data_IF_597598150041
#
_entry.id   IF_597598150041
#
_cell.length_a   1.000
_cell.length_b   1.000
_cell.length_c   1.000
_cell.angle_alpha   90.00
_cell.angle_beta   90.00
_cell.angle_gamma   90.00
#
_symmetry.space_group_name_H-M   'P 1'
#
loop_
_entity.id
_entity.type
_entity.pdbx_description
1 polymer ?
#
# COMPACT_ATOMS: atom_id res chain seq x y z
N UNK A 1 13.32 -29.28 6.84
CA UNK A 1 13.13 -30.51 6.36
C UNK A 1 11.38 -30.55 5.76
N UNK A 2 10.74 -30.69 4.69
CA UNK A 2 9.63 -30.96 4.34
C UNK A 2 9.32 -32.63 4.32
N UNK A 3 7.84 -32.65 5.20
CA UNK A 3 7.12 -33.52 5.49
C UNK A 3 6.77 -33.86 3.83
N UNK A 4 7.24 -35.34 3.29
CA UNK A 4 7.18 -35.87 1.98
C UNK A 4 5.70 -36.18 1.79
N UNK A 5 4.56 -36.22 2.94
CA UNK A 5 3.23 -36.70 2.69
C UNK A 5 2.63 -35.54 2.85
N UNK A 6 2.61 -34.10 3.08
CA UNK A 6 1.90 -32.84 2.72
C UNK A 6 1.89 -32.17 1.76
N UNK A 7 0.76 -32.15 0.58
CA UNK A 7 0.92 -30.94 -0.48
C UNK A 7 0.72 -29.28 0.52
N UNK A 8 0.66 -28.69 1.58
CA UNK A 8 0.27 -27.99 1.79
C UNK A 8 1.72 -27.37 2.36
N UNK A 9 1.87 -25.55 2.66
CA UNK A 9 2.64 -25.17 3.17
C UNK A 9 3.53 -25.39 4.52
N UNK A 10 4.02 -24.86 4.82
CA UNK A 10 4.95 -25.15 6.29
C UNK A 10 5.06 -23.51 6.64
N UNK A 11 4.86 -23.28 8.00
CA UNK A 11 5.16 -22.18 8.80
C UNK A 11 6.75 -21.55 8.50
N UNK A 12 6.87 -20.33 8.12
CA UNK A 12 7.98 -19.36 8.14
C UNK A 12 8.57 -19.35 9.64
N UNK A 13 9.60 -19.85 10.06
CA UNK A 13 10.15 -19.72 11.75
C UNK A 13 10.86 -18.60 12.10
N UNK A 14 10.89 -17.17 10.65
CA UNK A 14 11.11 -16.13 10.79
C UNK A 14 10.37 -15.29 11.25
N UNK A 15 8.80 -15.20 11.21
CA UNK A 15 8.23 -14.91 11.94
C UNK A 15 8.16 -14.68 13.97
N UNK A 16 7.43 -13.52 14.16
CA UNK A 16 7.68 -13.66 16.23
C UNK A 16 6.03 -14.38 16.56
N UNK A 17 5.04 -14.11 15.86
CA UNK A 17 3.79 -14.60 16.16
C UNK A 17 3.10 -14.94 14.95
N UNK A 18 2.30 -15.82 15.44
CA UNK A 18 1.51 -17.00 14.10
C UNK A 18 0.11 -16.41 14.65
N UNK A 19 -1.04 -15.91 14.00
CA UNK A 19 -2.44 -16.26 14.19
C UNK A 19 -3.07 -17.41 12.64
N UNK A 20 -3.47 -18.43 13.70
CA UNK A 20 -3.74 -19.40 12.98
C UNK A 20 -5.21 -19.24 12.61
N UNK A 21 -5.99 -19.10 11.74
CA UNK A 21 -7.61 -18.92 11.37
C UNK A 21 -8.53 -20.34 10.63
N UNK A 22 -9.03 -21.00 11.44
CA UNK A 22 -10.25 -21.88 11.30
C UNK A 22 -11.26 -21.54 10.82
N UNK A 23 -11.17 -22.40 9.66
CA UNK A 23 -12.96 -22.13 8.54
C UNK A 23 -13.51 -23.66 8.73
N UNK A 24 -12.67 -24.84 9.33
CA UNK A 24 -13.11 -26.10 9.32
C UNK A 24 -12.53 -26.68 7.62
N UNK A 25 -12.02 -26.10 7.12
CA UNK A 25 -11.74 -27.14 5.94
C UNK A 25 -9.72 -26.86 5.38
N UNK A 26 -10.18 -28.28 4.94
CA UNK A 26 -8.65 -28.62 4.70
C UNK A 26 -8.20 -28.45 3.55
N UNK A 27 -7.29 -27.46 2.74
CA UNK A 27 -6.38 -27.18 1.61
C UNK A 27 -7.15 -26.02 0.88
N UNK A 28 -7.95 -25.47 1.70
CA UNK A 28 -8.25 -24.11 0.93
C UNK A 28 -7.87 -22.99 1.30
N UNK A 29 -7.85 -22.03 0.29
CA UNK A 29 -6.78 -20.48 0.58
C UNK A 29 -8.10 -19.83 0.94
N UNK A 30 -7.92 -18.72 1.70
CA UNK A 30 -8.66 -17.66 1.96
C UNK A 30 -9.32 -17.59 3.29
N UNK A 31 -9.49 -18.56 4.21
CA UNK A 31 -10.19 -18.73 5.43
C UNK A 31 -9.51 -17.30 6.60
N UNK A 32 -8.57 -16.79 5.90
CA UNK A 32 -7.96 -15.78 6.74
C UNK A 32 -8.11 -14.37 6.49
N UNK A 33 -8.56 -14.17 5.29
CA UNK A 33 -9.05 -13.23 4.83
C UNK A 33 -9.71 -11.82 5.37
N UNK A 34 -11.14 -12.28 5.65
CA UNK A 34 -12.15 -11.74 6.40
C UNK A 34 -11.30 -11.63 8.19
N UNK A 35 -10.77 -12.38 8.38
CA UNK A 35 -10.25 -11.83 9.71
C UNK A 35 -9.29 -10.77 9.92
N UNK A 36 -8.33 -11.07 8.64
CA UNK A 36 -7.23 -9.96 8.16
C UNK A 36 -7.48 -8.73 7.81
N UNK A 37 -8.64 -8.94 7.56
CA UNK A 37 -9.30 -7.07 6.97
C UNK A 37 -9.65 -6.57 8.06
N UNK A 38 -10.02 -7.70 9.16
CA UNK A 38 -11.45 -6.87 10.57
C UNK A 38 -10.29 -6.46 11.64
N UNK A 39 -8.79 -7.08 11.63
CA UNK A 39 -7.88 -6.63 12.16
C UNK A 39 -7.24 -5.14 11.64
N UNK A 40 -7.29 -5.30 10.82
CA UNK A 40 -6.24 -4.08 9.34
C UNK A 40 -7.37 -3.05 10.49
N UNK A 41 -8.80 -3.18 10.05
CA UNK A 41 -9.63 -2.00 10.32
C UNK A 41 -9.42 -1.42 11.72
N UNK A 42 -9.23 -2.47 12.93
CA UNK A 42 -9.07 -2.77 14.26
C UNK A 42 -7.92 -1.74 14.79
N UNK A 43 -6.92 -1.92 14.29
CA UNK A 43 -5.56 -1.29 14.54
C UNK A 43 -5.64 -0.02 13.75
N UNK A 44 -6.19 0.19 12.54
CA UNK A 44 -6.46 1.23 11.97
C UNK A 44 -7.32 2.68 13.05
N UNK A 45 -7.94 2.14 13.22
CA UNK A 45 -8.52 3.03 14.28
C UNK A 45 -7.75 3.01 16.05
N UNK A 46 -6.79 2.51 16.40
CA UNK A 46 -6.18 2.63 17.71
C UNK A 46 -5.42 3.89 17.30
N UNK A 47 -5.02 4.28 18.37
CA UNK A 47 -3.88 5.74 18.19
C UNK A 47 -2.25 5.26 18.25
N UNK A 48 -1.90 5.72 17.56
CA UNK A 48 -0.22 5.19 17.27
C UNK A 48 0.32 5.98 18.26
N UNK A 49 0.14 6.79 18.66
CA UNK A 49 1.17 7.99 20.60
C UNK A 49 -0.03 8.67 20.99
N UNK A 50 -0.27 8.30 22.26
CA UNK A 50 -1.36 9.09 23.35
C UNK A 50 -1.56 10.16 23.08
N UNK A 51 -0.33 10.97 22.65
CA UNK A 51 -0.66 13.04 22.75
C UNK A 51 -0.92 13.26 21.25
N UNK A 52 -0.82 11.59 20.17
CA UNK A 52 -1.19 12.22 18.51
C UNK A 52 -2.50 11.69 18.46
N UNK A 53 -3.46 12.50 17.83
CA UNK A 53 -5.29 12.22 17.92
C UNK A 53 -5.35 11.30 16.75
N UNK A 54 -3.68 10.75 15.71
CA UNK A 54 -4.24 10.11 14.53
C UNK A 54 -4.21 8.41 14.82
N UNK A 55 -5.19 7.96 13.65
CA UNK A 55 -5.04 6.60 14.39
C UNK A 55 -3.70 6.20 13.55
N UNK A 56 -3.46 4.27 13.60
CA UNK A 56 -2.51 3.68 13.01
C UNK A 56 -2.28 3.62 11.53
N UNK A 57 -1.75 4.68 10.33
CA UNK A 57 -1.89 4.59 9.55
C UNK A 57 -1.65 3.05 8.62
N UNK A 58 -2.55 2.20 7.66
CA UNK A 58 -2.20 1.03 7.38
C UNK A 58 -1.96 1.09 5.73
N UNK A 59 -1.03 0.31 4.91
CA UNK A 59 -0.73 0.57 3.88
C UNK A 59 -0.64 -0.84 3.51
N UNK A 60 -0.53 -1.40 2.12
CA UNK A 60 -0.57 -2.32 1.48
C UNK A 60 0.96 -2.44 0.46
N UNK A 61 1.70 -3.20 0.73
CA UNK A 61 2.94 -3.87 0.10
C UNK A 61 2.47 -4.80 -0.79
N UNK A 62 2.61 -4.86 -2.17
CA UNK A 62 2.58 -5.43 -2.82
C UNK A 62 4.10 -6.30 -4.05
N UNK A 63 4.42 -7.37 -3.81
CA UNK A 63 5.34 -8.39 -4.21
C UNK A 63 5.24 -9.18 -5.04
N UNK A 64 5.14 -9.42 -6.30
CA UNK A 64 5.29 -10.44 -7.43
C UNK A 64 3.24 -10.63 -6.96
N UNK A 65 3.02 -11.90 -7.19
CA UNK A 65 1.34 -12.23 -6.61
C UNK A 65 1.25 -13.30 -8.33
N UNK A 66 -0.15 -13.87 -7.59
CA UNK A 66 -0.86 -14.43 -8.62
C UNK A 66 -2.79 -13.48 -8.45
N UNK A 67 -3.11 -13.96 -9.68
CA UNK A 67 -4.18 -13.02 -9.98
C UNK A 67 -5.40 -12.68 -8.57
N UNK A 68 -5.01 -13.66 -7.41
CA UNK A 68 -6.29 -12.70 -6.14
C UNK A 68 -5.50 -11.38 -6.18
N UNK A 69 -4.53 -11.35 -6.15
CA UNK A 69 -3.55 -9.94 -5.18
C UNK A 69 -4.09 -8.94 -5.95
N UNK A 70 -4.34 -8.71 -7.57
CA UNK A 70 -5.20 -7.69 -8.06
C UNK A 70 -6.77 -7.68 -7.16
N UNK A 71 -7.45 -9.11 -7.29
CA UNK A 71 -8.62 -8.36 -6.71
C UNK A 71 -8.93 -8.03 -4.96
N UNK A 72 -7.37 -8.08 -4.78
CA UNK A 72 -7.44 -7.74 -3.09
C UNK A 72 -6.83 -6.42 -3.22
N UNK A 73 -6.10 -6.22 -4.19
CA UNK A 73 -5.74 -4.69 -4.40
C UNK A 73 -6.95 -3.98 -4.42
N UNK A 74 -7.84 -4.37 -5.29
CA UNK A 74 -9.23 -3.27 -5.27
C UNK A 74 -10.57 -3.58 -4.49
N UNK A 75 -10.05 -4.12 -3.58
CA UNK A 75 -10.45 -4.21 -2.13
C UNK A 75 -9.91 -3.05 -1.28
N UNK A 76 -8.76 -3.10 -1.04
CA UNK A 76 -8.00 -2.18 -0.41
C UNK A 76 -8.07 -0.75 -1.01
N UNK A 77 -8.47 -0.83 -2.29
CA UNK A 77 -8.81 0.15 -2.72
C UNK A 77 -10.09 1.04 -2.74
N UNK A 78 -11.15 0.07 -2.63
CA UNK A 78 -12.63 0.58 -2.09
C UNK A 78 -13.25 0.47 -1.18
N UNK A 79 -12.30 0.29 -0.03
CA UNK A 79 -12.47 0.58 1.50
C UNK A 79 -12.59 1.77 1.91
N UNK A 80 -13.40 1.78 3.42
CA UNK A 80 -13.68 3.10 3.00
C UNK A 80 -13.24 3.25 5.14
N UNK A 81 -12.18 3.81 5.86
CA UNK A 81 -11.46 4.98 4.69
C UNK A 81 -10.61 3.55 3.36
N UNK A 82 -10.01 4.04 2.34
CA UNK A 82 -9.49 3.23 1.69
C UNK A 82 -7.87 3.33 1.91
N UNK A 83 -7.34 1.81 1.49
CA UNK A 83 -5.72 1.81 2.24
C UNK A 83 -4.84 1.72 0.84
N UNK A 84 -3.44 2.90 0.72
CA UNK A 84 -2.84 2.93 -0.17
C UNK A 84 -2.03 1.55 -0.21
N UNK A 85 -1.53 1.64 -1.58
CA UNK A 85 -0.91 0.36 -1.79
C UNK A 85 0.25 0.60 -3.02
N UNK A 86 1.37 0.01 -2.03
CA UNK A 86 2.65 0.20 -2.90
C UNK A 86 2.69 -0.99 -3.76
N UNK A 87 3.26 -0.79 -4.98
CA UNK A 87 3.45 -2.45 -5.98
C UNK A 87 4.65 -1.81 -6.44
N UNK A 88 5.52 -3.54 -5.75
CA UNK A 88 7.23 -3.19 -6.38
C UNK A 88 6.94 -3.82 -7.42
N UNK A 89 7.47 -2.89 -8.58
CA UNK A 89 7.68 -3.12 -10.14
C UNK A 89 9.21 -3.72 -10.32
N UNK A 90 9.12 -5.46 -11.25
CA UNK A 90 10.22 -5.79 -11.24
C UNK A 90 10.97 -7.11 -10.62
N UNK A 91 9.27 -7.08 -9.54
CA UNK A 91 9.11 -8.48 -8.80
C UNK A 91 8.35 -9.59 -10.00
N UNK A 92 7.88 -9.42 -10.61
CA UNK A 92 7.07 -10.31 -11.76
C UNK A 92 5.42 -10.01 -11.83
N UNK A 93 4.57 -11.05 -12.36
CA UNK A 93 3.60 -10.87 -12.64
C UNK A 93 2.38 -10.08 -12.04
N UNK A 94 1.65 -10.40 -10.60
CA UNK A 94 0.82 -9.22 -10.98
C UNK A 94 1.13 -7.49 -10.61
N UNK A 95 2.47 -8.00 -9.76
CA UNK A 95 2.77 -6.73 -9.43
C UNK A 95 3.31 -6.10 -10.45
N UNK A 96 3.60 -6.55 -11.61
CA UNK A 96 4.80 -5.85 -13.03
C UNK A 96 3.18 -5.32 -13.79
N UNK A 97 2.11 -6.24 -13.91
CA UNK A 97 1.24 -6.28 -14.76
C UNK A 97 0.55 -4.76 -14.11
N UNK A 98 0.33 -4.90 -12.77
CA UNK A 98 -0.18 -3.64 -11.66
C UNK A 98 0.31 -2.16 -12.04
N UNK A 99 1.71 -2.25 -12.35
CA UNK A 99 2.95 -0.84 -12.66
C UNK A 99 2.41 -1.04 -13.88
N UNK A 100 2.45 -1.79 -15.04
CA UNK A 100 2.58 -1.26 -16.49
C UNK A 100 1.05 -0.89 -16.92
N UNK A 101 -0.28 -1.00 -16.03
CA UNK A 101 -1.37 -0.71 -15.99
C UNK A 101 -1.31 1.18 -15.88
N UNK A 102 -1.11 0.92 -14.32
CA UNK A 102 -0.68 2.22 -13.48
C UNK A 102 0.15 3.01 -15.19
N UNK A 103 1.23 2.61 -15.72
CA UNK A 103 1.95 3.73 -15.98
C UNK A 103 1.29 3.96 -17.36
N UNK A 104 0.37 3.02 -18.08
CA UNK A 104 0.02 3.42 -19.42
C UNK A 104 -1.66 4.16 -19.21
N UNK A 105 -2.75 4.19 -18.08
CA UNK A 105 -3.58 4.52 -17.36
C UNK A 105 -3.34 6.32 -17.49
N UNK A 106 -4.09 7.18 -17.93
CA UNK A 106 -4.56 8.02 -18.23
C UNK A 106 -4.98 8.98 -16.74
N UNK A 107 -4.91 10.10 -16.81
CA UNK A 107 -5.62 10.78 -15.58
C UNK A 107 -7.57 10.96 -16.08
N UNK A 108 -7.80 9.55 -14.48
CA UNK A 108 -9.53 9.63 -15.14
C UNK A 108 -9.60 7.93 -15.57
N UNK A 109 -8.64 6.76 -15.47
CA UNK A 109 -8.44 5.58 -15.15
C UNK A 109 -8.62 5.04 -16.32
N UNK A 110 -8.94 5.40 -17.46
CA UNK A 110 -8.82 5.22 -19.08
C UNK A 110 -7.50 4.25 -19.44
N UNK A 111 -6.98 3.54 -20.33
CA UNK A 111 -6.11 3.13 -20.73
C UNK A 111 -5.74 3.22 -22.59
N UNK A 112 -5.22 3.71 -23.10
CA UNK A 112 -4.97 4.31 -24.30
C UNK A 112 -5.54 2.95 -25.23
N UNK A 113 -6.64 3.78 -26.65
CA UNK A 113 -7.06 2.99 -27.52
C UNK A 113 -5.67 1.90 -28.04
N UNK A 114 -6.20 1.10 -28.24
CA UNK A 114 -5.33 -0.19 -28.44
C UNK A 114 -5.01 -1.10 -27.17
N UNK A 115 -4.69 -0.46 -26.23
CA UNK A 115 -3.55 -0.87 -25.45
C UNK A 115 -4.41 -2.14 -24.77
N UNK A 116 -5.48 -2.50 -25.02
CA UNK A 116 -6.25 -3.54 -23.99
C UNK A 116 -6.23 -4.68 -24.81
N UNK A 117 -5.77 -4.98 -25.95
CA UNK A 117 -5.71 -6.69 -26.37
C UNK A 117 -4.42 -6.51 -26.27
N UNK A 118 -3.21 -6.43 -25.94
CA UNK A 118 -1.63 -6.33 -25.13
C UNK A 118 -2.13 -6.47 -24.12
N UNK A 119 -2.60 -5.71 -22.85
CA UNK A 119 -2.82 -6.17 -21.72
C UNK A 119 -3.19 -7.64 -21.29
N UNK A 120 -4.74 -7.87 -22.12
CA UNK A 120 -5.15 -8.98 -22.33
C UNK A 120 -4.39 -10.39 -22.38
N UNK A 121 -3.52 -10.11 -23.54
CA UNK A 121 -2.68 -10.67 -23.76
C UNK A 121 -1.60 -11.32 -22.81
N UNK A 122 -1.24 -10.48 -22.58
CA UNK A 122 -0.16 -10.55 -21.37
C UNK A 122 -0.39 -10.92 -19.98
N UNK A 123 -1.62 -10.50 -19.78
CA UNK A 123 -2.57 -11.29 -18.38
C UNK A 123 -2.48 -12.93 -18.66
N UNK A 124 -2.96 -13.52 -20.11
CA UNK A 124 -3.17 -15.23 -20.47
C UNK A 124 -1.97 -14.90 -20.13
N UNK A 125 -0.90 -14.80 -20.55
CA UNK A 125 0.67 -15.54 -20.48
C UNK A 125 1.14 -15.66 -19.55
N UNK A 126 0.36 -14.51 -18.69
CA UNK A 126 1.19 -14.50 -17.35
C UNK A 126 0.85 -15.39 -16.07
N UNK A 127 -1.06 -15.59 -16.11
CA UNK A 127 -1.72 -16.52 -15.16
C UNK A 127 -2.23 -17.53 -15.94
N UNK A 128 -1.24 -18.22 -16.94
CA UNK A 128 -2.19 -19.29 -17.62
C UNK A 128 -3.82 -19.38 -18.17
N UNK A 129 -4.52 -18.14 -18.22
CA UNK A 129 -5.73 -17.87 -18.44
C UNK A 129 -6.55 -18.04 -19.91
N UNK A 130 -7.81 -18.49 -19.85
CA UNK A 130 -8.72 -18.39 -21.30
C UNK A 130 -8.95 -17.09 -21.48
N UNK A 131 -9.29 -16.51 -22.36
CA UNK A 131 -10.25 -15.45 -22.67
C UNK A 131 -11.09 -14.94 -21.73
N UNK A 132 -11.99 -15.21 -21.69
CA UNK A 132 -12.79 -14.94 -20.55
C UNK A 132 -12.27 -15.06 -19.04
N UNK A 133 -11.33 -15.43 -18.38
CA UNK A 133 -10.74 -15.23 -17.09
C UNK A 133 -10.10 -13.73 -17.40
N UNK A 134 -9.13 -13.68 -18.72
CA UNK A 134 -8.10 -12.67 -18.58
C UNK A 134 -9.00 -11.48 -18.88
N UNK A 135 -10.23 -11.42 -19.72
CA UNK A 135 -11.15 -10.28 -19.56
C UNK A 135 -11.85 -10.17 -18.34
N UNK A 136 -11.86 -10.48 -18.08
CA UNK A 136 -12.63 -10.00 -16.20
C UNK A 136 -11.60 -9.78 -15.66
N UNK A 137 -10.24 -10.38 -15.43
CA UNK A 137 -9.35 -9.42 -14.37
C UNK A 137 -8.72 -8.31 -14.66
N UNK A 138 -8.40 -8.08 -16.54
CA UNK A 138 -8.63 -6.64 -17.01
C UNK A 138 -9.40 -5.91 -16.61
N UNK A 139 -10.80 -6.26 -16.74
CA UNK A 139 -11.85 -5.44 -16.07
C UNK A 139 -11.17 -5.13 -14.44
N UNK A 140 -11.65 -5.83 -14.02
CA UNK A 140 -11.16 -5.57 -12.39
C UNK A 140 -9.67 -4.68 -12.51
N UNK A 141 -8.42 -4.87 -13.09
CA UNK A 141 -7.91 -3.63 -13.27
C UNK A 141 -8.12 -2.25 -13.73
N UNK A 142 -8.71 -2.31 -14.63
CA UNK A 142 -9.38 -1.05 -14.85
C UNK A 142 -10.42 -0.32 -13.81
N UNK A 143 -11.14 -1.01 -13.14
CA UNK A 143 -11.37 -0.64 -11.95
C UNK A 143 -10.61 -0.17 -10.41
N UNK A 144 -8.87 -0.60 -10.08
CA UNK A 144 -8.29 -0.33 -9.68
C UNK A 144 -7.94 1.05 -10.06
N UNK A 145 -7.26 1.51 -11.52
CA UNK A 145 -6.99 2.57 -11.76
C UNK A 145 -7.92 3.84 -11.84
N UNK A 146 -9.37 3.42 -11.60
CA UNK A 146 -10.07 5.01 -10.98
C UNK A 146 -9.65 5.41 -9.74
N UNK A 147 -8.68 4.56 -9.10
CA UNK A 147 -7.91 5.50 -7.46
C UNK A 147 -6.84 5.30 -8.01
N UNK A 148 -6.31 5.40 -8.93
CA UNK A 148 -4.84 5.66 -9.42
C UNK A 148 -3.80 6.19 -8.17
N UNK A 149 -4.15 7.59 -8.08
CA UNK A 149 -3.59 8.49 -6.80
C UNK A 149 -3.29 7.58 -5.62
N UNK A 150 -4.32 6.33 -4.93
CA UNK A 150 -3.66 5.59 -3.98
C UNK A 150 -2.68 4.08 -4.23
N UNK A 151 -1.96 4.06 -5.48
CA UNK A 151 -1.52 3.27 -5.88
C UNK A 151 -0.05 3.82 -6.18
N UNK A 152 0.95 3.63 -5.47
CA UNK A 152 2.23 4.05 -5.89
C UNK A 152 3.19 2.84 -5.87
N UNK A 153 3.62 3.19 -7.71
CA UNK A 153 5.03 2.58 -8.10
C UNK A 153 5.78 2.63 -7.42
N UNK A 154 7.29 1.56 -7.19
CA UNK A 154 8.33 1.51 -6.47
C UNK A 154 9.02 0.79 -7.76
N UNK A 155 9.97 0.88 -8.10
CA UNK A 155 10.59 0.31 -8.71
C UNK A 155 11.74 -0.83 -8.28
N UNK A 156 12.13 -1.71 -8.26
CA UNK A 156 13.14 -2.82 -7.61
C UNK A 156 14.51 -2.46 -8.24
N UNK A 157 15.75 -1.64 -7.95
CA UNK A 157 16.81 -1.39 -8.70
C UNK A 157 17.20 -0.50 -9.81
N UNK A 158 16.28 0.64 -9.55
CA UNK A 158 16.25 1.96 -10.47
C UNK A 158 17.78 2.65 -9.14
N UNK A 159 18.67 3.07 -9.90
CA UNK A 159 20.04 3.72 -9.59
C UNK A 159 19.33 5.08 -8.67
N UNK A 160 17.97 5.62 -9.51
CA UNK A 160 17.24 7.21 -8.42
C UNK A 160 16.42 7.14 -7.27
N UNK A 161 17.45 6.96 -6.31
CA UNK A 161 17.59 7.14 -5.06
C UNK A 161 16.02 7.66 -4.07
N UNK A 162 15.73 6.87 -4.28
CA UNK A 162 14.31 6.28 -3.35
C UNK A 162 14.29 5.24 -3.06
N UNK A 163 14.81 4.86 -0.88
CA UNK A 163 14.56 3.92 -1.16
C UNK A 163 13.12 3.31 -1.09
N UNK A 164 12.88 2.25 -0.55
CA UNK A 164 11.40 1.47 -0.23
C UNK A 164 10.29 2.01 0.95
N UNK A 165 11.17 2.29 1.56
CA UNK A 165 10.73 2.92 3.30
C UNK A 165 10.47 4.15 2.81
N UNK A 166 10.95 4.89 2.20
CA UNK A 166 10.89 6.30 1.54
C UNK A 166 9.04 6.47 0.95
N UNK A 167 9.30 5.41 -0.21
CA UNK A 167 8.12 5.33 -1.09
C UNK A 167 6.59 4.65 -0.47
N UNK A 168 7.07 3.73 0.78
CA UNK A 168 5.78 3.30 1.47
C UNK A 168 5.28 4.35 2.38
N UNK A 169 6.61 5.26 3.18
CA UNK A 169 5.45 6.56 4.12
C UNK A 169 5.22 7.51 3.11
N UNK A 170 5.64 8.20 2.18
CA UNK A 170 5.35 9.26 1.17
C UNK A 170 3.68 8.19 0.19
N UNK A 171 3.17 6.78 0.07
CA UNK A 171 1.87 6.54 -0.36
C UNK A 171 0.85 6.79 1.00
N UNK A 172 1.70 6.77 2.38
CA UNK A 172 0.74 6.94 3.17
C UNK A 172 0.32 8.27 3.07
N UNK A 173 1.21 9.42 3.33
CA UNK A 173 0.94 10.47 3.23
C UNK A 173 -0.06 10.95 1.91
N UNK A 174 0.32 10.25 0.88
CA UNK A 174 -0.61 10.82 -0.21
C UNK A 174 -2.06 10.02 -0.37
N UNK A 175 -1.84 8.80 -0.10
CA UNK A 175 -3.07 8.03 0.41
C UNK A 175 -4.14 8.39 1.62
N UNK A 176 -3.87 9.03 2.57
CA UNK A 176 -4.71 9.57 4.00
C UNK A 176 -5.89 10.56 3.33
N UNK A 177 -5.52 11.22 2.27
CA UNK A 177 -5.87 12.83 1.92
C UNK A 177 -5.66 13.64 3.67
N UNK A 178 -4.79 13.56 4.20
CA UNK A 178 -4.74 14.30 5.69
C UNK A 178 -4.31 15.77 5.05
N UNK A 179 -4.80 16.39 6.43
CA UNK A 179 -3.77 17.68 6.50
C UNK A 179 -2.52 17.97 6.37
N UNK A 180 -2.36 19.09 5.99
CA UNK A 180 -0.27 18.83 5.88
C UNK A 180 0.00 19.51 7.55
N UNK A 181 -1.08 19.45 8.37
CA UNK A 181 -0.44 19.16 10.02
C UNK A 181 -0.79 17.87 10.32
N UNK A 182 -1.74 16.86 9.75
CA UNK A 182 -1.68 15.43 10.19
C UNK A 182 -0.62 14.85 9.46
N UNK A 183 -0.25 15.13 8.18
CA UNK A 183 1.26 14.56 7.78
C UNK A 183 2.22 14.77 8.59
N UNK A 184 2.17 16.15 9.08
CA UNK A 184 3.38 16.57 10.35
C UNK A 184 3.71 16.38 11.41
N UNK A 185 2.21 15.91 12.01
CA UNK A 185 2.04 15.02 13.04
C UNK A 185 2.48 13.33 12.72
N UNK A 186 2.37 12.82 11.58
CA UNK A 186 2.40 11.37 11.00
C UNK A 186 3.87 11.54 10.90
N UNK A 187 4.47 12.42 10.37
CA UNK A 187 6.29 12.06 10.16
C UNK A 187 6.92 12.44 11.89
N UNK A 188 6.31 13.01 12.97
CA UNK A 188 6.88 13.50 14.21
C UNK A 188 6.90 12.28 14.74
N UNK A 189 5.51 10.94 14.80
CA UNK A 189 5.33 9.63 15.08
C UNK A 189 6.66 9.04 14.20
N UNK A 190 6.48 9.02 13.61
CA UNK A 190 7.65 7.70 12.40
C UNK A 190 9.12 8.34 13.00
N UNK A 191 9.25 9.85 13.31
CA UNK A 191 10.23 10.19 13.45
C UNK A 191 11.54 10.72 12.22
N UNK A 192 10.60 10.60 10.97
CA UNK A 192 11.07 10.68 9.51
C UNK A 192 11.35 12.33 9.17
N UNK A 193 12.17 13.47 9.84
CA UNK A 193 12.37 14.32 9.68
C UNK A 193 12.64 14.85 7.70
N UNK A 194 13.17 14.01 7.32
CA UNK A 194 13.56 14.01 5.95
C UNK A 194 12.02 13.88 4.95
N UNK A 195 11.19 13.27 5.41
CA UNK A 195 10.17 12.86 4.97
C UNK A 195 9.36 14.40 5.35
N UNK A 196 9.28 14.54 6.21
CA UNK A 196 8.58 15.83 6.77
C UNK A 196 9.01 17.24 5.33
N UNK A 197 10.51 17.46 5.43
CA UNK A 197 11.10 18.31 5.00
C UNK A 197 10.74 18.16 3.56
N UNK A 198 10.70 17.13 2.89
CA UNK A 198 10.72 16.89 1.27
C UNK A 198 9.25 16.77 0.78
N UNK A 199 8.18 16.33 1.74
CA UNK A 199 6.92 16.07 1.41
C UNK A 199 5.76 16.69 2.18
N UNK A 200 6.36 17.10 3.29
CA UNK A 200 5.19 18.17 3.81
C UNK A 200 5.74 19.65 4.09
N UNK A 201 6.70 20.43 4.14
CA UNK A 201 7.42 21.50 3.95
C UNK A 201 7.53 22.08 2.54
N UNK A 202 6.63 21.95 1.94
CA UNK A 202 6.60 22.22 0.51
C UNK A 202 6.57 23.57 0.62
N UNK A 203 6.75 24.36 -0.85
CA UNK A 203 6.62 25.99 -1.52
C UNK A 203 5.06 25.90 -1.55
N UNK A 204 4.54 26.85 -0.70
CA UNK A 204 3.27 26.97 -0.90
C UNK A 204 2.26 26.51 0.07
N UNK A 205 2.46 25.85 0.98
CA UNK A 205 1.70 24.95 1.79
C UNK A 205 0.96 26.38 2.82
N UNK A 206 -0.09 26.04 3.01
CA UNK A 206 -0.88 26.77 4.26
C UNK A 206 -0.51 26.03 5.27
N UNK A 207 -0.32 26.86 6.76
CA UNK A 207 -0.82 26.55 7.74
C UNK A 207 -1.38 27.15 8.73
N UNK A 208 -2.32 26.60 9.76
CA UNK A 208 -3.41 27.55 10.39
C UNK A 208 -2.36 28.01 11.70
N UNK A 209 -2.77 28.98 11.88
CA UNK A 209 -2.38 29.37 13.24
C UNK A 209 -2.71 28.46 14.11
N UNK A 210 -1.36 28.17 14.90
CA UNK A 210 -1.32 27.45 15.93
C UNK A 210 -0.71 26.10 15.51
N UNK A 211 -0.80 25.55 14.34
CA UNK A 211 -0.65 24.26 13.92
C UNK A 211 1.26 23.97 14.33
N UNK A 212 1.95 25.03 13.64
CA UNK A 212 3.23 24.97 13.79
C UNK A 212 3.53 24.83 15.57
N UNK A 213 3.10 25.27 16.25
CA UNK A 213 3.78 25.98 17.83
C UNK A 213 3.25 24.20 18.76
N UNK A 214 1.79 24.15 18.36
CA UNK A 214 1.76 22.64 18.71
C UNK A 214 2.84 21.33 18.07
N UNK A 215 2.75 21.66 16.98
CA UNK A 215 3.65 20.64 16.03
C UNK A 215 5.11 20.44 16.86
N UNK A 216 5.77 21.91 17.03
CA UNK A 216 6.99 21.93 18.06
C UNK A 216 6.77 21.78 19.48
N UNK A 217 5.90 21.96 19.96
CA UNK A 217 5.57 21.08 21.27
C UNK A 217 5.70 19.29 21.51
N UNK A 218 5.48 19.05 20.48
CA UNK A 218 4.52 17.75 20.13
C UNK A 218 6.08 17.10 20.30
N UNK A 219 7.19 17.64 19.27
CA UNK A 219 8.58 17.18 18.99
C UNK A 219 9.39 17.38 20.19
N UNK A 220 9.28 18.65 21.12
CA UNK A 220 9.99 18.75 22.07
C UNK A 220 9.90 17.63 23.17
N UNK A 221 8.20 17.45 23.95
CA UNK A 221 7.94 16.36 24.15
C UNK A 221 8.73 14.65 23.52
N UNK A 222 8.56 14.66 23.28
CA UNK A 222 9.06 13.36 21.84
C UNK A 222 10.40 13.55 21.40
N UNK A 223 11.43 14.28 22.01
CA UNK A 223 12.47 14.28 22.20
C UNK A 223 12.97 14.62 20.42
N UNK A 224 12.85 14.74 19.73
CA UNK A 224 12.53 15.19 17.94
C UNK A 224 13.41 16.23 17.91
N UNK A 225 14.54 16.04 18.53
CA UNK A 225 15.67 17.19 18.06
C UNK A 225 15.49 17.64 16.15
N UNK A 226 15.74 16.54 15.18
CA UNK A 226 15.94 16.78 13.95
C UNK A 226 14.32 17.88 13.56
N UNK A 227 13.34 17.42 14.11
CA UNK A 227 11.90 18.38 13.85
C UNK A 227 12.16 19.58 14.95
N UNK A 228 12.88 19.79 15.64
CA UNK A 228 13.05 21.07 16.31
C UNK A 228 13.81 22.63 15.35
N UNK A 229 14.42 21.59 15.13
CA UNK A 229 15.88 22.31 13.76
C UNK A 229 15.58 22.68 12.81
N UNK A 230 14.14 21.74 11.99
CA UNK A 230 13.49 22.05 10.80
C UNK A 230 12.61 23.32 10.83
#
# INVERSE_FOLDING_TARGET
>A
LLNPLSKLNVLNNLHSHFILVDDGTVGKYGAEVKLRRELEKTINLQRIHARIGQGVPVVALVFEGGPNVILTVLDFLQESPPVPVVVCEGTGRAADILAYVHKQTEEGGNVPEGAEPEIISTIKKTFNFGQSEAVHLFQTLLECMKKKELITVFHIGSDEHQDIDVAILTALLKGTNASAFDQLVLTLAWDRVDIAKNHVFVYGQQWLVGSLEQAMLDALVMDRVAFVKL
#
